data_IF_317998691211
#
_entry.id   IF_317998691211
#
_cell.length_a   1.000
_cell.length_b   1.000
_cell.length_c   1.000
_cell.angle_alpha   90.00
_cell.angle_beta   90.00
_cell.angle_gamma   90.00
#
_symmetry.space_group_name_H-M   'P 1'
#
loop_
_entity.id
_entity.type
_entity.pdbx_description
1 polymer ?
#
# COMPACT_ATOMS: atom_id res chain seq x y z
N UNK A 1 9.53 -10.79 6.75
CA UNK A 1 8.39 -10.53 6.83
C UNK A 1 7.94 -12.32 6.17
N UNK A 2 6.75 -13.06 6.98
CA UNK A 2 6.68 -14.36 6.29
C UNK A 2 5.56 -14.17 5.30
N UNK A 3 5.73 -14.17 4.01
CA UNK A 3 4.72 -14.70 3.13
C UNK A 3 3.56 -15.48 3.12
N UNK A 4 2.51 -15.01 4.41
CA UNK A 4 1.01 -15.14 4.30
C UNK A 4 0.86 -15.34 2.39
N UNK A 5 0.22 -16.50 2.66
CA UNK A 5 -0.60 -16.64 1.25
C UNK A 5 -1.66 -16.33 1.02
N UNK A 6 -1.44 -14.97 0.32
CA UNK A 6 -2.17 -13.99 0.35
C UNK A 6 -3.69 -14.10 -0.72
N UNK A 7 -4.67 -14.47 0.32
CA UNK A 7 -5.44 -15.14 -1.07
C UNK A 7 -6.77 -13.74 -0.71
N UNK A 8 -6.85 -13.42 -2.39
CA UNK A 8 -8.09 -12.65 -2.12
C UNK A 8 -9.65 -12.66 -1.78
N UNK A 9 -10.00 -11.83 -1.20
CA UNK A 9 -11.06 -11.81 -0.74
C UNK A 9 -12.17 -12.11 -1.46
N UNK A 10 -13.38 -12.66 -0.55
CA UNK A 10 -14.34 -12.81 -1.41
C UNK A 10 -14.92 -11.51 -1.94
N UNK A 11 -15.20 -10.33 -1.10
CA UNK A 11 -15.35 -9.38 -1.69
C UNK A 11 -14.40 -8.60 -2.87
N UNK A 12 -13.54 -8.98 -2.39
CA UNK A 12 -12.28 -8.10 -3.51
C UNK A 12 -12.60 -9.03 -4.42
N UNK A 13 -12.80 -10.02 -4.69
CA UNK A 13 -12.94 -10.87 -6.48
C UNK A 13 -13.68 -10.18 -7.08
N UNK A 14 -15.41 -9.75 -6.31
CA UNK A 14 -16.67 -9.30 -6.22
C UNK A 14 -16.16 -7.95 -7.52
N UNK A 15 -15.49 -6.65 -6.14
CA UNK A 15 -15.59 -5.30 -6.45
C UNK A 15 -14.02 -5.15 -6.75
N UNK A 16 -13.00 -5.57 -6.24
CA UNK A 16 -11.45 -5.35 -6.38
C UNK A 16 -11.23 -4.86 -7.75
N UNK A 17 -11.10 -5.35 -9.19
CA UNK A 17 -11.25 -4.53 -10.16
C UNK A 17 -11.72 -3.34 -10.16
N UNK A 18 -12.99 -3.02 -9.98
CA UNK A 18 -13.43 -1.90 -9.96
C UNK A 18 -12.87 -0.91 -8.85
N UNK A 19 -12.91 -0.99 -8.05
CA UNK A 19 -11.85 0.08 -7.00
C UNK A 19 -10.07 -0.20 -7.54
N UNK A 20 -9.42 -0.87 -7.92
CA UNK A 20 -8.11 -0.91 -8.36
C UNK A 20 -8.16 0.14 -9.45
N UNK A 21 -9.19 0.43 -10.71
CA UNK A 21 -8.39 0.95 -11.28
C UNK A 21 -9.18 2.78 -11.28
N UNK A 22 -10.58 2.68 -10.33
CA UNK A 22 -10.70 3.93 -9.49
C UNK A 22 -10.03 4.29 -8.49
N UNK A 23 -8.99 4.11 -7.92
CA UNK A 23 -7.81 3.95 -6.81
C UNK A 23 -6.57 4.42 -8.08
N UNK A 24 -6.25 3.85 -8.91
CA UNK A 24 -5.13 3.90 -9.92
C UNK A 24 -5.33 5.37 -10.35
N UNK A 25 -6.61 5.63 -11.36
CA UNK A 25 -6.68 6.68 -11.87
C UNK A 25 -6.72 8.12 -11.04
N UNK A 26 -8.07 7.90 -10.38
CA UNK A 26 -8.41 9.40 -9.24
C UNK A 26 -7.47 9.36 -7.77
N UNK A 27 -7.06 8.17 -7.28
CA UNK A 27 -5.93 8.72 -6.20
C UNK A 27 -6.89 7.71 -5.15
N UNK A 28 -6.20 7.63 -3.90
CA UNK A 28 -7.05 7.25 -2.53
C UNK A 28 -8.15 8.21 -2.20
N UNK A 29 -9.47 8.08 -1.82
CA UNK A 29 -9.93 8.64 -0.90
C UNK A 29 -10.22 9.07 -0.12
N UNK A 30 -10.64 10.22 0.42
CA UNK A 30 -10.56 10.40 2.08
C UNK A 30 -11.57 9.46 2.05
N UNK A 31 -11.24 8.95 3.99
CA UNK A 31 -12.54 8.29 4.68
C UNK A 31 -12.66 7.03 4.69
N UNK A 32 -12.02 6.34 4.03
CA UNK A 32 -11.48 4.98 4.07
C UNK A 32 -11.21 4.43 5.32
N UNK A 33 -11.02 3.49 6.11
CA UNK A 33 -11.09 2.78 6.93
C UNK A 33 -9.60 2.18 7.18
N UNK A 34 -8.72 2.68 8.21
CA UNK A 34 -7.52 1.76 8.36
C UNK A 34 -7.74 0.25 8.57
N UNK A 35 -7.01 -0.40 8.14
CA UNK A 35 -6.91 -1.72 8.76
C UNK A 35 -6.98 -2.16 10.36
N UNK A 36 -7.41 -3.20 10.94
CA UNK A 36 -7.67 -2.81 12.35
C UNK A 36 -6.43 -3.45 12.81
N UNK A 37 -5.39 -4.03 11.74
CA UNK A 37 -3.94 -5.00 11.65
C UNK A 37 -3.33 -3.50 12.02
N UNK A 38 -3.35 -2.44 11.23
CA UNK A 38 -2.32 -1.36 10.86
C UNK A 38 -2.82 -0.52 12.27
N UNK A 39 -3.53 -0.21 13.20
CA UNK A 39 -3.64 0.67 14.01
C UNK A 39 -2.42 0.59 14.87
N UNK A 40 -1.49 1.64 14.85
CA UNK A 40 -0.33 1.91 15.93
C UNK A 40 -0.86 2.30 17.11
N UNK A 41 -1.21 1.60 18.21
CA UNK A 41 -1.60 1.75 19.56
C UNK A 41 -0.92 2.13 20.87
N UNK A 42 0.63 1.75 20.07
CA UNK A 42 1.63 2.02 20.80
C UNK A 42 2.74 2.99 21.02
N UNK A 43 3.51 3.79 21.90
CA UNK A 43 4.40 4.61 21.31
C UNK A 43 5.76 4.75 20.56
N UNK A 44 5.54 5.69 20.00
CA UNK A 44 6.79 5.10 19.09
C UNK A 44 8.19 6.95 18.93
N UNK A 45 9.22 6.16 18.56
CA UNK A 45 9.55 7.84 18.50
C UNK A 45 9.71 8.12 17.36
N UNK A 46 9.76 9.15 17.06
CA UNK A 46 8.95 9.92 15.22
C UNK A 46 10.28 10.05 14.62
N UNK A 47 11.24 10.18 15.08
CA UNK A 47 12.52 10.75 13.97
C UNK A 47 12.74 9.17 13.63
N UNK A 48 13.27 8.02 14.52
CA UNK A 48 13.36 6.73 14.51
C UNK A 48 12.49 6.26 13.44
N UNK A 49 11.19 6.31 13.27
CA UNK A 49 10.06 5.92 12.05
C UNK A 49 10.44 6.63 11.05
N UNK A 50 10.91 8.32 11.32
CA UNK A 50 10.88 9.09 10.18
C UNK A 50 11.90 8.08 8.90
N UNK A 51 12.98 7.97 9.59
CA UNK A 51 14.25 7.40 8.93
C UNK A 51 13.95 5.92 8.53
N UNK A 52 13.08 5.26 9.36
CA UNK A 52 13.13 3.56 8.83
C UNK A 52 12.02 3.79 7.54
N UNK A 53 10.79 5.04 7.68
CA UNK A 53 10.08 5.19 6.67
C UNK A 53 10.84 5.79 5.16
N UNK A 54 12.03 6.62 5.38
CA UNK A 54 13.19 7.02 4.54
C UNK A 54 13.73 5.75 3.94
N UNK A 55 14.25 4.92 4.09
CA UNK A 55 15.28 3.99 4.21
C UNK A 55 14.20 3.11 3.09
N UNK A 56 12.85 2.80 3.74
CA UNK A 56 12.12 1.54 2.72
C UNK A 56 11.82 2.08 2.15
N UNK A 57 11.42 3.55 1.38
CA UNK A 57 11.27 4.01 -0.08
C UNK A 57 12.26 4.20 -0.67
N UNK A 58 13.46 4.57 -0.39
CA UNK A 58 14.53 4.28 -1.22
C UNK A 58 15.30 2.67 -1.76
N UNK A 59 14.69 1.97 -0.82
CA UNK A 59 15.04 0.57 -0.99
C UNK A 59 13.58 0.33 -1.93
N UNK A 60 12.69 0.30 -2.00
CA UNK A 60 11.55 0.20 -2.62
C UNK A 60 12.00 0.82 -3.89
N UNK A 61 12.21 2.17 -4.03
CA UNK A 61 12.53 2.81 -5.30
C UNK A 61 14.03 1.91 -6.39
N UNK A 62 15.13 1.77 -5.62
CA UNK A 62 16.05 0.82 -6.23
C UNK A 62 15.99 -0.43 -6.66
N UNK A 63 15.29 -1.29 -5.72
CA UNK A 63 14.77 -2.65 -5.98
C UNK A 63 13.74 -2.47 -7.48
N UNK A 64 13.61 -1.76 -7.73
CA UNK A 64 12.68 -1.70 -9.36
C UNK A 64 11.59 -2.42 -9.04
N UNK A 65 11.63 -3.27 -10.62
CA UNK A 65 10.20 -3.85 -10.70
C UNK A 65 10.59 -5.81 -9.87
N UNK A 66 11.92 -5.77 -9.86
CA UNK A 66 12.20 -7.00 -9.48
C UNK A 66 12.24 -7.13 -7.82
N UNK A 67 12.06 -6.03 -7.29
CA UNK A 67 11.61 -6.27 -5.80
C UNK A 67 10.09 -6.09 -5.25
N UNK A 68 9.24 -6.02 -6.78
CA UNK A 68 7.93 -6.13 -6.56
C UNK A 68 7.84 -7.81 -6.26
N UNK A 69 6.58 -7.45 -5.22
CA UNK A 69 5.58 -8.88 -4.97
C UNK A 69 5.04 -9.21 -6.10
N UNK A 70 5.17 -10.72 -6.55
CA UNK A 70 4.56 -11.18 -7.51
C UNK A 70 3.33 -11.99 -6.63
N UNK A 71 3.28 -12.05 -5.40
CA UNK A 71 1.48 -12.28 -5.01
C UNK A 71 0.62 -11.17 -5.42
N UNK A 72 -1.05 -11.76 -5.32
CA UNK A 72 -1.91 -10.88 -5.56
C UNK A 72 -2.18 -10.06 -4.11
N UNK A 73 -2.14 -8.98 -4.38
CA UNK A 73 -3.05 -8.34 -3.71
C UNK A 73 -4.54 -8.83 -3.10
N UNK A 74 -4.55 -9.07 -1.23
CA UNK A 74 -5.65 -9.61 -0.88
C UNK A 74 -6.67 -8.90 -1.34
N UNK A 75 -7.47 -7.39 -1.67
CA UNK A 75 -8.28 -7.25 -2.22
C UNK A 75 -8.38 -6.83 -3.58
N UNK A 76 -7.65 -6.15 -4.18
CA UNK A 76 -7.33 -6.27 -5.81
C UNK A 76 -6.59 -7.46 -6.38
N UNK A 77 -6.33 -8.38 -6.18
CA UNK A 77 -6.44 -9.77 -6.58
C UNK A 77 -4.75 -9.66 -7.48
N UNK A 78 -4.66 -10.00 -8.90
CA UNK A 78 -3.43 -9.63 -9.50
C UNK A 78 -3.07 -8.33 -10.06
N UNK A 79 -1.82 -7.81 -9.50
CA UNK A 79 -1.26 -6.71 -9.78
C UNK A 79 0.12 -6.71 -10.77
N UNK A 80 0.03 -5.70 -12.23
CA UNK A 80 1.47 -6.05 -12.48
C UNK A 80 2.53 -4.86 -11.78
N UNK A 81 3.39 -5.12 -11.78
CA UNK A 81 4.50 -4.31 -11.16
C UNK A 81 4.44 -2.70 -11.49
N UNK A 82 3.81 -2.11 -11.96
CA UNK A 82 3.59 -1.33 -12.49
C UNK A 82 2.18 -0.51 -11.49
N UNK A 83 1.36 -1.42 -11.16
CA UNK A 83 0.04 -0.99 -10.79
C UNK A 83 0.33 -1.05 -9.26
N UNK A 84 1.27 -1.94 -8.64
CA UNK A 84 2.33 -2.57 -7.55
C UNK A 84 2.80 -1.10 -7.26
N UNK A 85 3.69 -0.16 -8.03
CA UNK A 85 4.70 0.75 -7.87
C UNK A 85 3.75 1.95 -7.70
N UNK A 86 2.63 2.38 -8.43
CA UNK A 86 1.22 3.32 -8.76
C UNK A 86 0.81 3.40 -7.71
N UNK A 87 0.07 1.96 -7.26
CA UNK A 87 -0.75 2.01 -5.58
C UNK A 87 -0.01 2.29 -4.82
N UNK A 88 1.99 2.20 -4.44
CA UNK A 88 2.81 2.45 -3.26
C UNK A 88 2.35 4.37 -3.27
N UNK A 89 3.00 4.48 -4.66
CA UNK A 89 3.32 5.88 -4.65
C UNK A 89 1.67 6.82 -4.09
N UNK A 90 0.55 6.32 -4.89
CA UNK A 90 -0.80 7.31 -4.41
C UNK A 90 -1.04 7.14 -3.07
N UNK A 91 -0.91 5.91 -2.57
CA UNK A 91 -1.32 5.79 -1.01
C UNK A 91 0.19 6.45 -0.22
N UNK A 92 1.19 6.28 0.14
CA UNK A 92 2.15 7.35 0.23
C UNK A 92 1.67 8.67 0.57
N UNK A 93 1.58 9.60 -0.94
CA UNK A 93 0.84 10.90 -1.42
C UNK A 93 -0.09 11.34 -0.72
N UNK A 94 -1.01 9.91 -0.08
CA UNK A 94 -2.79 10.06 0.60
C UNK A 94 -2.07 10.71 1.29
N UNK A 95 -1.30 10.07 2.62
CA UNK A 95 -1.07 9.77 3.87
C UNK A 95 0.20 11.37 4.22
N UNK A 96 0.97 11.58 3.23
CA UNK A 96 1.41 13.04 3.35
C UNK A 96 0.50 14.11 3.38
N UNK A 97 -0.70 14.06 2.22
CA UNK A 97 -1.24 15.10 2.20
C UNK A 97 -2.76 14.87 3.79
N UNK A 98 -2.74 13.69 3.84
CA UNK A 98 -3.45 13.19 4.68
C UNK A 98 -2.63 14.15 6.53
N UNK A 99 -2.01 14.28 6.49
CA UNK A 99 -1.31 14.46 7.76
C UNK A 99 -0.33 15.81 7.53
N UNK A 100 -0.70 16.67 6.51
CA UNK A 100 0.38 17.83 6.21
C UNK A 100 1.73 17.41 6.80
N UNK A 101 2.42 16.54 5.83
CA UNK A 101 3.92 16.51 5.73
C UNK A 101 4.90 16.77 4.82
#
# INVERSE_FOLDING_TARGET
MSAENARQTLVGRIFGGIAKRKILREGVPKGIPTDSKRKVADQRDFQQEKTILERTLRHFFESGPAGITEQPHDFFGRMTAQEWARLQYLHTDHHFRQFSA
#
